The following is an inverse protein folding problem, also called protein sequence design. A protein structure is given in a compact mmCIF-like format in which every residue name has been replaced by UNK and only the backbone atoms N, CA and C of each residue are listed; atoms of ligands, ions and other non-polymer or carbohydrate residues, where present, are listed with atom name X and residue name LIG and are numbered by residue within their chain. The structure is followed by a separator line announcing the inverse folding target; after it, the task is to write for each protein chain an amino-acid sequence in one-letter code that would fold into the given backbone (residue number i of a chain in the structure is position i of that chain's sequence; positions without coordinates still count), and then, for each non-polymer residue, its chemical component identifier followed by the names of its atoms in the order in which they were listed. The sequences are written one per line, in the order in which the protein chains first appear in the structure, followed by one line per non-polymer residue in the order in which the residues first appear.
data_IF_018635670613
#
_entry.id   IF_018635670613
#
_cell.length_a   1.000
_cell.length_b   1.000
_cell.length_c   1.000
_cell.angle_alpha   90.00
_cell.angle_beta   90.00
_cell.angle_gamma   90.00
#
_symmetry.space_group_name_H-M   'P 1'
#
loop_
_entity.id
_entity.type
_entity.pdbx_description
1 polymer ?
#
# COMPACT_ATOMS: atom_id res chain seq x y z
N UNK A 1 -21.73 13.33 -22.78
CA UNK A 1 -20.44 13.11 -21.90
C UNK A 1 -19.26 14.26 -22.63
N UNK A 2 -18.28 14.98 -22.00
CA UNK A 2 -17.47 15.28 -22.63
C UNK A 2 -16.31 14.55 -23.22
N UNK A 3 -16.10 14.61 -23.96
CA UNK A 3 -14.55 13.53 -24.66
C UNK A 3 -13.73 13.45 -23.81
N UNK A 4 -13.04 14.36 -23.06
CA UNK A 4 -12.23 14.51 -22.42
C UNK A 4 -11.95 14.51 -20.97
N UNK A 5 -10.90 14.80 -19.85
CA UNK A 5 -11.28 14.65 -19.03
C UNK A 5 -9.85 14.85 -18.08
N UNK A 6 -9.67 15.51 -17.11
CA UNK A 6 -8.67 15.97 -15.98
C UNK A 6 -7.74 14.64 -15.84
N UNK A 7 -6.82 14.70 -15.90
CA UNK A 7 -5.67 13.63 -14.93
C UNK A 7 -4.60 13.52 -14.63
N UNK A 8 -4.12 13.43 -14.15
CA UNK A 8 -2.68 13.56 -12.95
C UNK A 8 -1.80 12.51 -14.20
N UNK A 9 -0.71 12.95 -14.89
CA UNK A 9 -0.22 12.00 -15.90
C UNK A 9 1.47 12.30 -15.34
N UNK A 10 2.14 11.35 -15.57
CA UNK A 10 3.56 11.32 -15.18
C UNK A 10 4.07 11.17 -17.06
N UNK A 11 4.81 12.11 -17.41
CA UNK A 11 4.49 11.82 -18.84
C UNK A 11 6.12 12.37 -19.30
N UNK A 12 7.06 11.83 -18.39
CA UNK A 12 8.64 12.02 -18.70
C UNK A 12 9.41 11.46 -17.33
N UNK A 13 10.45 10.94 -18.06
CA UNK A 13 11.63 10.15 -16.64
C UNK A 13 12.42 11.23 -15.98
N UNK A 14 12.00 12.27 -15.50
CA UNK A 14 12.46 13.03 -14.92
C UNK A 14 12.07 13.60 -14.06
N UNK A 15 12.71 14.31 -12.81
CA UNK A 15 12.44 15.01 -11.70
C UNK A 15 11.18 16.19 -11.86
N UNK A 16 9.87 16.21 -11.28
CA UNK A 16 9.01 16.96 -11.45
C UNK A 16 7.83 16.74 -12.86
N UNK A 17 8.43 15.45 -13.59
CA UNK A 17 7.59 15.42 -14.66
C UNK A 17 5.88 15.19 -14.70
N UNK A 18 5.59 15.19 -13.87
CA UNK A 18 3.95 15.38 -13.41
C UNK A 18 2.89 16.38 -13.45
N UNK A 19 1.84 16.14 -14.27
CA UNK A 19 1.10 17.66 -14.28
C UNK A 19 -0.67 17.12 -14.68
N UNK A 20 -1.60 18.34 -14.10
CA UNK A 20 -2.26 17.48 -14.77
C UNK A 20 -2.57 18.36 -16.03
N UNK A 21 -3.60 17.53 -16.66
CA UNK A 21 -3.71 16.98 -18.28
C UNK A 21 -5.31 16.67 -18.72
N UNK A 22 -5.70 17.54 -19.63
CA UNK A 22 -7.02 16.65 -20.48
C UNK A 22 -6.61 15.99 -21.30
N UNK A 23 -7.14 14.17 -20.92
CA UNK A 23 -7.17 13.36 -21.68
C UNK A 23 -8.30 12.62 -22.04
N UNK A 24 -8.61 11.75 -23.11
CA UNK A 24 -9.68 10.83 -23.30
C UNK A 24 -10.42 10.21 -22.11
N UNK A 25 -11.76 10.11 -22.40
CA UNK A 25 -12.71 9.07 -21.68
C UNK A 25 -12.17 8.04 -22.39
N UNK A 26 -11.22 6.81 -21.59
CA UNK A 26 -10.71 5.45 -22.39
C UNK A 26 -12.45 5.07 -22.26
N UNK A 27 -12.04 4.13 -23.65
CA UNK A 27 -12.95 3.15 -24.09
C UNK A 27 -12.88 1.66 -23.62
N UNK A 28 -13.97 0.88 -23.27
CA UNK A 28 -13.96 -0.22 -22.25
C UNK A 28 -14.13 -1.44 -23.17
N UNK A 29 -13.24 -2.70 -23.09
CA UNK A 29 -14.00 -3.79 -23.72
C UNK A 29 -14.76 -4.62 -23.58
N UNK A 30 -14.85 -5.88 -23.64
CA UNK A 30 -16.46 -6.69 -23.79
C UNK A 30 -16.00 -6.88 -22.31
N UNK A 31 -15.03 -6.82 -21.27
CA UNK A 31 -14.88 -7.91 -20.08
C UNK A 31 -14.45 -6.80 -19.04
N UNK A 32 -14.24 -5.33 -19.76
CA UNK A 32 -14.16 -4.36 -18.50
C UNK A 32 -15.14 -3.66 -18.05
N UNK A 33 -15.00 -2.29 -17.12
CA UNK A 33 -15.83 -1.52 -16.24
C UNK A 33 -15.45 -0.65 -16.98
N UNK A 34 -15.88 0.34 -16.91
CA UNK A 34 -15.58 1.49 -16.86
C UNK A 34 -16.39 2.59 -15.79
N UNK A 35 -15.28 2.62 -14.62
CA UNK A 35 -15.33 3.13 -13.26
C UNK A 35 -15.76 4.98 -13.20
N UNK A 36 -16.61 5.33 -12.65
CA UNK A 36 -16.31 6.68 -12.21
C UNK A 36 -15.89 6.56 -10.99
N UNK A 37 -14.47 7.05 -10.76
CA UNK A 37 -14.03 7.44 -9.63
C UNK A 37 -14.67 8.23 -8.62
N UNK A 38 -14.35 7.77 -7.00
CA UNK A 38 -15.14 8.98 -6.43
C UNK A 38 -14.14 9.33 -5.34
N UNK A 39 -12.88 8.05 -5.30
CA UNK A 39 -12.10 8.39 -3.92
C UNK A 39 -10.60 7.49 -4.82
N UNK A 40 -9.39 8.38 -4.76
CA UNK A 40 -8.27 7.74 -5.03
C UNK A 40 -7.22 8.20 -3.93
N UNK A 41 -6.44 7.47 -3.43
CA UNK A 41 -5.52 7.74 -1.97
C UNK A 41 -4.05 7.80 -3.07
N UNK A 42 -3.21 9.25 -2.44
CA UNK A 42 -1.99 9.05 -3.04
C UNK A 42 -1.09 7.71 -2.41
N UNK A 43 -0.20 7.29 -3.04
CA UNK A 43 1.14 5.94 -2.40
C UNK A 43 2.16 6.77 -2.62
N UNK A 44 2.87 6.59 -1.88
CA UNK A 44 4.18 7.24 -2.02
C UNK A 44 4.69 6.39 -3.32
N UNK A 45 4.77 5.67 -3.95
CA UNK A 45 5.16 5.40 -5.39
C UNK A 45 4.70 6.46 -6.23
N UNK A 46 3.31 7.06 -5.99
CA UNK A 46 3.02 8.37 -6.70
C UNK A 46 4.43 9.37 -6.82
N UNK A 47 4.54 9.69 -5.70
CA UNK A 47 5.30 10.78 -5.17
C UNK A 47 6.59 9.96 -5.59
N UNK A 48 7.60 8.83 -5.92
CA UNK A 48 8.80 8.57 -5.94
C UNK A 48 8.71 8.95 -7.55
N UNK A 49 7.59 8.29 -8.39
CA UNK A 49 7.39 8.82 -9.95
C UNK A 49 7.48 10.25 -9.97
N UNK A 50 6.91 11.30 -9.62
CA UNK A 50 7.05 12.32 -9.69
C UNK A 50 8.71 12.84 -9.25
N UNK A 51 9.74 12.35 -8.40
CA UNK A 51 10.86 13.04 -8.14
C UNK A 51 11.71 11.86 -9.21
N UNK A 52 11.25 10.92 -9.77
CA UNK A 52 11.74 10.10 -10.35
C UNK A 52 12.96 9.48 -9.89
N UNK A 53 12.28 8.47 -8.82
CA UNK A 53 13.04 7.86 -7.81
C UNK A 53 13.10 6.57 -7.40
N UNK A 54 11.73 5.97 -8.20
CA UNK A 54 11.57 4.64 -8.65
C UNK A 54 12.77 3.56 -9.15
N UNK A 55 12.74 2.41 -8.81
CA UNK A 55 14.07 1.45 -9.18
C UNK A 55 13.61 0.82 -10.13
N UNK A 56 12.54 1.20 -10.87
CA UNK A 56 12.06 0.24 -12.29
C UNK A 56 11.63 1.91 -13.25
N UNK A 57 11.61 2.09 -14.57
CA UNK A 57 10.61 2.69 -15.11
C UNK A 57 9.54 2.23 -15.43
N UNK A 58 8.22 2.96 -14.80
CA UNK A 58 6.88 2.89 -15.20
C UNK A 58 6.51 3.27 -17.16
N UNK A 59 5.29 3.08 -17.03
CA UNK A 59 4.92 3.86 -18.79
C UNK A 59 5.15 4.82 -18.83
N UNK A 60 5.49 6.03 -19.60
CA UNK A 60 5.28 7.06 -19.72
C UNK A 60 4.94 7.34 -21.38
N UNK A 61 4.26 8.19 -21.40
CA UNK A 61 2.88 9.08 -20.34
C UNK A 61 1.74 7.84 -19.60
N UNK A 62 2.00 7.79 -18.49
CA UNK A 62 0.81 7.05 -17.10
C UNK A 62 -0.46 7.77 -16.46
N UNK A 63 -1.41 7.81 -16.51
CA UNK A 63 -2.46 8.37 -15.88
C UNK A 63 -2.04 7.68 -14.33
N UNK A 64 -1.61 8.70 -13.44
CA UNK A 64 -0.96 7.68 -12.21
C UNK A 64 -2.31 8.04 -11.03
N UNK A 65 -2.04 6.86 -9.91
CA UNK A 65 -2.91 6.24 -8.75
C UNK A 65 -3.55 5.09 -9.23
N UNK A 66 -3.27 4.69 -8.06
CA UNK A 66 -3.75 2.98 -8.20
C UNK A 66 -4.40 2.25 -7.14
N UNK A 67 -4.81 3.52 -5.94
CA UNK A 67 -6.04 3.12 -4.89
C UNK A 67 -6.57 4.03 -4.41
N UNK A 68 -8.08 3.03 -5.24
CA UNK A 68 -9.13 3.70 -5.89
C UNK A 68 -10.76 3.12 -5.47
N UNK A 69 -11.51 3.94 -5.07
CA UNK A 69 -12.72 3.15 -5.45
C UNK A 69 -13.93 4.12 -5.99
N UNK A 70 -14.85 3.74 -6.69
CA UNK A 70 -15.76 4.75 -6.78
C UNK A 70 -17.05 3.56 -7.63
N UNK A 71 -18.23 4.25 -8.19
CA UNK A 71 -19.32 3.54 -9.21
C UNK A 71 -18.81 2.75 -10.49
N UNK A 72 -19.77 1.93 -11.03
CA UNK A 72 -19.25 1.56 -11.98
C UNK A 72 -20.13 2.34 -12.90
N UNK A 73 -19.89 2.94 -13.94
CA UNK A 73 -20.67 3.97 -15.07
C UNK A 73 -21.37 3.11 -16.14
N UNK A 74 -20.25 2.13 -16.41
CA UNK A 74 -20.73 1.25 -17.87
C UNK A 74 -20.18 0.06 -17.62
N UNK A 75 -20.47 -0.81 -18.40
CA UNK A 75 -19.84 -2.30 -18.48
C UNK A 75 -20.24 -3.02 -19.76
N UNK A 76 -18.84 -3.79 -20.32
CA UNK A 76 -18.64 -4.48 -21.24
C UNK A 76 -19.48 -5.79 -21.31
N UNK A 77 -20.23 -6.18 -22.05
CA UNK A 77 -21.27 -7.37 -22.76
C UNK A 77 -20.78 -8.54 -21.95
N UNK A 78 -19.58 -8.62 -21.61
CA UNK A 78 -19.40 -9.80 -20.99
C UNK A 78 -19.01 -9.88 -19.35
N UNK A 79 -19.03 -9.03 -19.17
CA UNK A 79 -18.85 -8.61 -17.41
C UNK A 79 -20.15 -8.96 -17.01
N UNK A 80 -19.83 -9.97 -15.56
CA UNK A 80 -20.83 -10.68 -14.83
C UNK A 80 -20.62 -10.59 -13.12
N UNK A 81 -22.05 -10.65 -12.92
CA UNK A 81 -22.14 -10.63 -11.47
C UNK A 81 -21.46 -8.91 -10.89
N UNK A 82 -21.94 -7.68 -11.65
CA UNK A 82 -21.54 -6.78 -11.95
C UNK A 82 -23.26 -5.93 -12.67
N UNK A 83 -23.63 -4.27 -12.21
CA UNK A 83 -23.87 -3.48 -13.13
C UNK A 83 -23.97 -1.79 -12.78
N UNK A 84 -24.32 -1.45 -13.96
CA UNK A 84 -24.28 0.07 -13.67
C UNK A 84 -24.73 0.51 -12.40
N UNK A 85 -23.90 1.46 -11.55
CA UNK A 85 -24.25 2.08 -10.46
C UNK A 85 -23.75 1.37 -9.37
N UNK A 86 -22.97 -0.21 -9.44
CA UNK A 86 -22.66 -0.64 -8.27
C UNK A 86 -21.19 0.01 -7.56
N UNK A 87 -21.12 0.01 -6.48
CA UNK A 87 -20.23 0.69 -5.66
C UNK A 87 -18.89 -0.25 -5.84
N UNK A 88 -17.80 0.04 -6.17
CA UNK A 88 -16.91 -0.93 -6.24
C UNK A 88 -15.48 -0.31 -5.62
N UNK A 89 -14.65 -1.36 -5.37
CA UNK A 89 -12.94 -0.89 -5.38
C UNK A 89 -12.31 -2.19 -6.43
N UNK A 90 -11.14 -1.89 -6.69
CA UNK A 90 -10.73 -2.23 -7.46
C UNK A 90 -8.80 -2.82 -7.08
N UNK A 91 -8.67 -4.35 -7.45
CA UNK A 91 -7.41 -4.45 -7.61
C UNK A 91 -6.09 -3.44 -8.75
N UNK A 92 -4.85 -3.74 -8.28
CA UNK A 92 -4.06 -2.53 -8.47
C UNK A 92 -3.46 -4.03 -9.78
N UNK A 93 -3.62 -5.30 -10.14
CA UNK A 93 -3.07 -6.19 -11.35
C UNK A 93 -4.14 -5.56 -12.43
N UNK A 94 -3.83 -4.79 -13.25
CA UNK A 94 -4.93 -3.72 -14.37
C UNK A 94 -4.67 -5.11 -15.30
N UNK A 95 -3.23 -5.60 -15.74
CA UNK A 95 -3.07 -7.00 -17.06
C UNK A 95 -2.02 -7.71 -16.23
N UNK A 96 -2.10 -9.14 -16.63
CA UNK A 96 -2.11 -10.16 -16.20
C UNK A 96 -2.30 -11.65 -17.33
N UNK A 97 -0.92 -12.41 -17.60
CA UNK A 97 -1.14 -12.91 -18.48
C UNK A 97 -2.07 -14.34 -17.87
N UNK A 98 -2.76 -14.59 -17.28
CA UNK A 98 -4.24 -15.36 -17.31
C UNK A 98 -3.72 -16.96 -17.14
N UNK A 99 -2.79 -17.66 -17.92
CA UNK A 99 -2.23 -18.96 -18.09
C UNK A 99 -1.39 -19.51 -17.58
N UNK A 100 -0.66 -18.48 -17.05
CA UNK A 100 1.22 -19.32 -16.04
C UNK A 100 -0.11 -19.99 -14.63
N UNK A 101 1.47 -20.80 -14.16
CA UNK A 101 0.63 -21.25 -13.07
C UNK A 101 0.47 -20.15 -12.28
N UNK A 102 1.39 -19.50 -11.68
CA UNK A 102 0.85 -18.19 -11.08
C UNK A 102 -0.68 -17.88 -10.71
N UNK A 103 -0.84 -17.37 -12.56
CA UNK A 103 -1.89 -16.93 -12.28
C UNK A 103 -3.33 -18.07 -12.26
N UNK A 104 -3.22 -19.04 -12.53
CA UNK A 104 -3.94 -20.36 -12.27
C UNK A 104 -4.19 -20.76 -10.82
N UNK A 105 -3.13 -20.51 -10.09
CA UNK A 105 -3.42 -20.80 -8.70
C UNK A 105 -3.47 -19.63 -7.79
N UNK A 106 -4.07 -18.47 -8.20
CA UNK A 106 -4.45 -17.23 -7.58
C UNK A 106 -3.47 -16.34 -6.94
N UNK A 107 -2.03 -16.95 -7.26
CA UNK A 107 -0.36 -15.94 -6.83
C UNK A 107 -0.49 -14.93 -7.95
N UNK A 108 -1.79 -14.42 -8.89
CA UNK A 108 -1.28 -13.45 -9.98
C UNK A 108 -0.66 -12.04 -9.77
N UNK A 109 -0.83 -11.86 -8.30
CA UNK A 109 0.04 -10.89 -7.83
C UNK A 109 1.76 -11.23 -8.20
N UNK A 110 1.94 -11.96 -8.46
CA UNK A 110 3.53 -12.08 -9.12
C UNK A 110 3.70 -12.78 -10.44
N UNK A 111 2.69 -12.73 -11.08
CA UNK A 111 2.71 -12.80 -12.58
C UNK A 111 3.62 -12.17 -13.46
N UNK A 112 4.64 -12.49 -14.01
CA UNK A 112 6.00 -11.98 -14.68
C UNK A 112 5.41 -10.90 -15.88
N UNK A 113 3.98 -11.23 -16.00
CA UNK A 113 3.88 -10.15 -16.99
C UNK A 113 2.37 -9.20 -16.54
N UNK A 114 2.61 -9.19 -14.93
CA UNK A 114 1.64 -8.55 -14.78
C UNK A 114 1.99 -6.34 -14.97
N UNK A 115 0.96 -5.80 -14.84
CA UNK A 115 1.23 -4.74 -15.41
C UNK A 115 0.33 -3.78 -13.99
N UNK A 116 0.63 -3.26 -13.20
CA UNK A 116 0.05 -2.59 -12.39
C UNK A 116 -0.56 -0.65 -13.05
N UNK A 117 -2.14 -0.46 -12.60
CA UNK A 117 -2.47 0.44 -12.34
C UNK A 117 -1.08 1.60 -11.60
N UNK A 118 -1.46 2.64 -12.60
CA UNK A 118 -0.51 4.04 -12.19
C UNK A 118 0.91 3.62 -12.55
N UNK A 119 1.23 2.76 -13.33
CA UNK A 119 2.55 2.39 -13.26
C UNK A 119 3.09 2.15 -14.92
N UNK A 120 2.35 0.90 -15.19
CA UNK A 120 2.07 0.36 -16.72
C UNK A 120 0.68 0.40 -17.89
N UNK A 121 -0.39 0.79 -16.67
CA UNK A 121 -1.67 1.10 -16.82
C UNK A 121 -2.28 2.25 -16.55
N UNK A 122 -2.84 2.68 -17.46
CA UNK A 122 -3.41 4.03 -16.46
C UNK A 122 -4.24 3.87 -15.36
N UNK A 123 -3.97 4.93 -13.81
CA UNK A 123 -4.54 4.94 -13.35
C UNK A 123 -5.42 5.58 -12.93
N UNK A 124 -6.13 5.92 -11.47
CA UNK A 124 -7.27 6.54 -11.36
C UNK A 124 -7.33 7.63 -10.59
N UNK A 125 -6.36 8.60 -11.19
CA UNK A 125 -5.69 10.02 -10.94
C UNK A 125 -6.70 10.45 -11.69
N UNK A 126 -7.83 10.67 -12.25
CA UNK A 126 -8.56 11.03 -13.32
C UNK A 126 -10.25 11.05 -12.59
N UNK A 127 -11.21 11.00 -13.93
CA UNK A 127 -12.65 11.29 -13.23
C UNK A 127 -13.02 9.64 -13.86
N UNK A 128 -12.96 9.05 -14.97
CA UNK A 128 -13.04 7.82 -14.99
C UNK A 128 -11.65 6.73 -15.35
N UNK A 129 -12.22 5.54 -15.05
CA UNK A 129 -10.91 4.56 -15.37
C UNK A 129 -11.65 3.18 -16.00
N UNK A 130 -10.87 2.81 -16.81
CA UNK A 130 -11.08 1.71 -17.48
C UNK A 130 -10.49 0.45 -16.74
N UNK A 131 -11.20 -0.48 -16.02
CA UNK A 131 -11.04 -1.73 -15.08
C UNK A 131 -11.53 -3.35 -15.68
N UNK A 132 -10.79 -3.70 -15.70
CA UNK A 132 -10.99 -5.30 -15.51
C UNK A 132 -11.88 -5.99 -14.85
N UNK A 133 -12.96 -6.71 -15.56
CA UNK A 133 -13.88 -7.10 -14.09
C UNK A 133 -13.42 -7.83 -13.20
N UNK A 134 -12.39 -8.55 -13.33
CA UNK A 134 -11.58 -9.54 -12.73
C UNK A 134 -10.70 -8.71 -11.37
N UNK A 135 -10.58 -7.55 -11.21
CA UNK A 135 -10.08 -6.57 -10.62
C UNK A 135 -11.51 -6.25 -9.75
N UNK A 136 -12.20 -5.99 -9.56
CA UNK A 136 -13.58 -5.60 -9.03
C UNK A 136 -14.08 -6.13 -7.62
N UNK A 137 -14.21 -5.80 -6.75
CA UNK A 137 -14.47 -6.13 -5.70
C UNK A 137 -16.31 -5.22 -4.95
N UNK A 138 -17.45 -5.60 -4.98
CA UNK A 138 -18.49 -4.99 -4.41
C UNK A 138 -17.94 -4.42 -2.79
N UNK A 139 -18.49 -2.96 -2.45
CA UNK A 139 -18.51 -2.31 -1.59
C UNK A 139 -19.49 -2.12 -0.97
N UNK A 140 -19.99 -2.24 0.39
CA UNK A 140 -20.76 -2.48 1.10
C UNK A 140 -21.09 -0.89 1.11
N UNK A 141 -22.48 -0.88 0.99
CA UNK A 141 -23.01 0.75 1.15
C UNK A 141 -22.70 1.24 2.52
N UNK A 142 -22.33 0.95 3.94
CA UNK A 142 -21.89 1.48 5.10
C UNK A 142 -20.66 1.87 4.89
N UNK A 143 -19.33 1.51 4.14
CA UNK A 143 -18.03 2.06 3.46
C UNK A 143 -18.33 3.20 3.29
N UNK A 144 -17.71 3.98 3.63
CA UNK A 144 -17.34 5.34 2.86
C UNK A 144 -16.27 5.23 1.75
N UNK A 145 -16.27 6.04 1.03
CA UNK A 145 -15.67 5.99 -0.07
C UNK A 145 -13.79 7.27 0.08
N UNK A 146 -13.80 7.73 1.54
CA UNK A 146 -12.85 8.04 1.82
C UNK A 146 -11.93 7.50 2.47
N UNK A 147 -12.64 5.99 3.21
CA UNK A 147 -12.21 4.83 3.94
C UNK A 147 -12.00 3.89 2.69
N UNK A 148 -12.79 3.65 1.64
CA UNK A 148 -12.29 2.65 0.67
C UNK A 148 -11.42 2.74 -0.27
N UNK A 149 -10.82 4.08 -0.89
CA UNK A 149 -9.69 4.50 -1.14
C UNK A 149 -8.31 3.40 -0.72
N UNK A 150 -8.66 3.30 0.58
CA UNK A 150 -6.99 2.66 1.50
C UNK A 150 -7.27 1.20 1.60
N UNK A 151 -8.43 0.88 0.77
CA UNK A 151 -8.14 -1.13 0.88
C UNK A 151 -6.83 -1.47 0.12
N UNK A 152 -6.68 -0.74 -0.55
CA UNK A 152 -5.47 -1.15 -1.37
C UNK A 152 -4.26 -1.43 -0.67
N UNK A 153 -4.01 -0.02 0.36
CA UNK A 153 -3.02 -0.27 1.02
C UNK A 153 -2.87 -1.03 2.32
N UNK A 154 -4.19 -1.34 2.63
CA UNK A 154 -4.80 -2.15 3.58
C UNK A 154 -4.65 -3.58 3.14
N UNK A 155 -4.64 -3.67 1.86
CA UNK A 155 -4.29 -4.99 1.26
C UNK A 155 -3.00 -5.64 1.54
N UNK A 156 -2.13 -4.54 1.16
CA UNK A 156 -0.63 -4.79 1.31
C UNK A 156 -0.07 -4.97 2.26
N UNK A 157 -0.66 -4.18 3.53
CA UNK A 157 -0.28 -4.63 4.80
C UNK A 157 -0.74 -5.98 5.54
N UNK A 158 -1.93 -6.39 4.94
CA UNK A 158 -2.61 -7.54 5.57
C UNK A 158 -2.29 -8.87 4.83
N UNK A 159 -1.97 -8.79 3.81
CA UNK A 159 -1.11 -9.65 2.56
C UNK A 159 0.29 -9.75 3.42
N UNK A 160 0.99 -8.65 3.37
CA UNK A 160 2.55 -9.06 4.53
C UNK A 160 2.40 -9.27 5.63
N UNK A 161 1.89 -8.79 6.48
CA UNK A 161 2.19 -9.09 7.85
C UNK A 161 0.57 -10.50 8.20
N UNK A 162 -0.16 -11.02 8.14
CA UNK A 162 -1.30 -12.04 7.74
C UNK A 162 -0.84 -13.14 7.12
N UNK A 163 -0.46 -12.94 5.75
CA UNK A 163 -0.11 -14.07 4.93
C UNK A 163 1.00 -14.71 4.65
N UNK A 164 1.85 -13.12 4.47
CA UNK A 164 3.59 -14.14 4.71
C UNK A 164 4.54 -14.05 5.76
N UNK A 165 3.65 -13.35 7.15
CA UNK A 165 4.14 -13.01 8.05
C UNK A 165 3.52 -14.54 8.99
N UNK A 166 4.23 -15.43 10.12
CA UNK A 166 3.77 -16.53 11.00
C UNK A 166 3.50 -15.70 11.90
N UNK A 167 2.85 -14.27 12.50
CA UNK A 167 2.42 -13.95 13.67
C UNK A 167 1.50 -14.85 14.91
N UNK A 168 2.24 -14.98 15.84
CA UNK A 168 1.42 -15.60 16.53
C UNK A 168 0.82 -15.08 18.40
N UNK A 169 -0.06 -15.63 18.44
CA UNK A 169 -0.67 -15.26 19.79
C UNK A 169 0.66 -14.77 21.00
N UNK A 170 0.80 -13.56 21.05
CA UNK A 170 1.91 -13.18 22.48
C UNK A 170 2.95 -13.16 21.65
N UNK A 171 3.03 -13.30 20.13
CA UNK A 171 4.71 -12.58 20.08
C UNK A 171 4.84 -11.46 20.27
N UNK A 172 6.43 -10.93 20.15
CA UNK A 172 6.80 -9.85 20.36
C UNK A 172 7.19 -9.12 18.28
N UNK A 173 6.18 -8.13 17.74
CA UNK A 173 6.66 -7.81 16.64
C UNK A 173 7.44 -6.35 16.51
N UNK A 174 8.04 -5.96 15.65
CA UNK A 174 8.80 -4.87 15.52
C UNK A 174 8.40 -4.39 14.16
N UNK A 175 8.13 -3.21 13.78
CA UNK A 175 7.81 -2.40 12.18
C UNK A 175 8.55 -1.39 12.58
N UNK A 176 9.51 -1.42 11.17
CA UNK A 176 10.20 -0.39 10.67
C UNK A 176 9.73 0.33 9.61
N UNK A 177 9.02 1.86 10.37
CA UNK A 177 9.18 3.29 9.37
C UNK A 177 7.42 3.10 9.93
N UNK A 178 7.01 4.05 10.26
CA UNK A 178 5.68 4.78 10.48
C UNK A 178 4.20 5.16 9.08
N UNK A 179 5.41 4.58 7.88
CA UNK A 179 4.34 5.29 6.90
C UNK A 179 3.55 4.53 6.82
N UNK A 180 2.47 4.66 5.59
CA UNK A 180 0.58 4.18 5.73
C UNK A 180 1.25 2.43 5.44
N UNK A 181 1.64 1.91 5.08
CA UNK A 181 1.73 0.85 5.03
C UNK A 181 2.93 -0.28 6.63
N UNK A 182 3.35 0.51 7.15
CA UNK A 182 4.18 0.11 9.06
C UNK A 182 2.68 -0.04 9.38
N UNK A 183 2.16 1.77 9.55
CA UNK A 183 0.85 2.05 10.59
C UNK A 183 -0.26 0.57 10.51
N UNK A 184 -0.63 0.58 8.86
CA UNK A 184 -1.33 -0.43 8.73
C UNK A 184 -1.23 -2.11 9.23
N UNK A 185 0.42 -2.22 8.96
CA UNK A 185 1.09 -3.71 9.23
C UNK A 185 1.11 -3.84 10.86
N UNK A 186 1.12 -2.80 11.93
CA UNK A 186 1.15 -2.59 13.13
C UNK A 186 -0.08 -2.97 13.64
N UNK A 187 -1.35 -2.43 12.96
CA UNK A 187 -3.02 -2.63 13.51
C UNK A 187 -3.05 -4.31 13.01
N UNK A 188 -2.42 -4.82 11.58
CA UNK A 188 -2.91 -6.17 11.37
C UNK A 188 -1.93 -7.34 12.31
N UNK A 189 -1.02 -7.00 12.55
CA UNK A 189 0.05 -7.87 13.89
C UNK A 189 -0.78 -7.63 15.33
N UNK A 190 -1.39 -6.38 15.60
CA UNK A 190 -2.22 -6.60 16.70
C UNK A 190 -3.24 -7.75 16.59
N UNK A 191 -4.40 -7.90 15.51
CA UNK A 191 -5.12 -8.18 14.80
C UNK A 191 -4.87 -10.01 15.00
N UNK A 192 -3.83 -10.28 14.89
CA UNK A 192 -2.93 -11.43 14.65
C UNK A 192 -2.72 -12.21 15.84
N UNK A 193 -3.17 -10.93 17.29
CA UNK A 193 -2.79 -11.43 18.33
C UNK A 193 -1.47 -11.30 18.95
N UNK A 194 -0.30 -10.44 18.21
CA UNK A 194 0.91 -9.86 18.90
C UNK A 194 0.70 -9.73 20.03
N UNK A 195 1.45 -10.05 21.23
CA UNK A 195 1.44 -9.53 22.30
C UNK A 195 1.56 -8.45 23.19
N UNK A 196 2.89 -7.60 22.03
CA UNK A 196 3.44 -6.49 21.99
C UNK A 196 3.92 -6.07 20.58
N UNK A 197 3.52 -4.64 20.12
CA UNK A 197 4.36 -4.37 18.57
C UNK A 197 5.24 -3.02 19.20
N UNK A 198 5.93 -3.05 18.63
CA UNK A 198 7.07 -1.46 18.64
C UNK A 198 7.11 -1.45 17.53
N UNK A 199 7.07 0.31 17.08
CA UNK A 199 7.29 0.68 15.70
C UNK A 199 8.24 1.72 16.01
N UNK A 200 9.31 1.47 14.67
CA UNK A 200 10.47 2.95 14.57
C UNK A 200 10.58 3.32 13.50
N UNK A 201 10.92 4.78 13.90
CA UNK A 201 11.26 6.23 12.53
C UNK A 201 12.02 6.93 13.05
N UNK A 202 12.14 7.93 12.29
CA UNK A 202 13.10 9.20 12.77
C UNK A 202 12.86 10.06 13.06
N UNK A 203 13.32 11.49 13.40
CA UNK A 203 13.03 12.51 14.00
C UNK A 203 11.75 12.83 13.45
N UNK A 204 11.83 12.90 12.00
CA UNK A 204 10.90 13.47 11.06
C UNK A 204 9.66 13.03 10.97
N UNK A 205 9.48 11.41 11.62
CA UNK A 205 8.46 10.74 11.47
C UNK A 205 7.58 11.04 12.91
N UNK A 206 7.74 12.13 13.60
CA UNK A 206 7.58 12.36 15.30
C UNK A 206 6.26 12.35 15.02
N UNK A 207 5.14 12.48 14.30
CA UNK A 207 3.85 12.90 14.56
C UNK A 207 3.29 11.53 14.21
N UNK A 208 3.62 10.74 13.37
CA UNK A 208 3.00 9.59 12.51
C UNK A 208 3.24 8.22 13.63
N UNK A 209 4.95 8.39 14.25
CA UNK A 209 5.00 7.77 15.62
C UNK A 209 3.78 7.67 16.56
N UNK A 210 3.55 9.45 17.22
CA UNK A 210 2.33 9.63 18.09
C UNK A 210 0.85 8.62 17.55
N UNK A 211 1.00 9.30 16.50
CA UNK A 211 -0.49 8.54 15.73
C UNK A 211 -0.32 6.57 16.66
N UNK A 212 0.95 6.31 16.03
CA UNK A 212 0.82 4.42 16.18
C UNK A 212 0.42 4.16 17.95
N UNK A 213 1.03 5.26 18.47
CA UNK A 213 0.90 4.73 20.27
C UNK A 213 -0.14 5.07 20.66
N UNK A 214 -1.04 6.41 20.43
CA UNK A 214 -1.93 6.92 20.93
C UNK A 214 -2.90 6.05 20.50
N UNK A 215 -3.11 6.09 18.90
CA UNK A 215 -4.45 5.63 18.29
C UNK A 215 -4.43 4.36 17.97
N UNK A 216 -3.51 3.76 17.51
CA UNK A 216 -3.17 2.54 16.54
C UNK A 216 -2.65 1.21 17.59
N UNK A 217 -2.27 1.44 19.13
CA UNK A 217 -2.31 0.53 20.31
C UNK A 217 -0.79 -0.02 20.18
N UNK A 218 0.41 0.55 19.23
CA UNK A 218 2.01 0.38 19.42
C UNK A 218 2.23 0.19 20.72
N UNK A 219 2.82 -0.38 21.58
CA UNK A 219 3.13 -0.64 22.63
C UNK A 219 4.13 0.27 23.17
N UNK A 220 5.08 0.78 21.95
CA UNK A 220 6.44 1.62 22.12
C UNK A 220 6.41 2.10 20.84
N UNK A 221 7.00 3.83 20.45
CA UNK A 221 7.39 3.82 19.53
C UNK A 221 8.91 4.41 19.62
N UNK A 222 9.79 4.16 18.78
CA UNK A 222 11.59 4.39 18.95
C UNK A 222 11.51 5.31 17.78
N UNK A 223 12.93 6.35 18.41
CA UNK A 223 13.22 7.39 17.67
C UNK A 223 14.49 7.32 17.19
N UNK A 224 14.90 6.28 16.02
CA UNK A 224 16.16 5.95 15.53
C UNK A 224 16.62 6.92 15.56
N UNK A 225 16.71 8.27 15.47
CA UNK A 225 18.01 9.44 15.53
C UNK A 225 18.15 9.46 17.18
N UNK A 226 17.18 9.43 18.35
CA UNK A 226 18.03 9.59 19.92
C UNK A 226 18.22 8.22 20.42
N UNK A 227 18.17 6.84 19.86
CA UNK A 227 18.09 5.81 20.52
C UNK A 227 18.45 4.83 19.28
N UNK A 228 19.32 3.72 19.63
CA UNK A 228 19.89 2.28 19.03
C UNK A 228 18.55 1.44 18.78
N UNK A 229 17.57 1.61 17.94
CA UNK A 229 16.29 0.18 17.88
C UNK A 229 16.74 -1.05 18.05
N UNK A 230 18.13 -1.56 17.51
CA UNK A 230 18.53 -2.85 18.02
C UNK A 230 18.40 -3.54 19.12
N UNK A 231 19.18 -2.22 20.23
CA UNK A 231 19.60 -1.93 21.51
C UNK A 231 18.03 -2.30 22.39
N UNK A 232 17.42 -1.76 21.86
CA UNK A 232 15.64 -1.02 22.79
C UNK A 232 15.05 -2.35 22.48
N UNK A 233 15.38 -3.43 21.35
CA UNK A 233 14.49 -4.42 21.52
C UNK A 233 15.15 -4.99 22.33
N UNK A 234 16.64 -5.29 21.99
CA UNK A 234 16.70 -6.89 22.82
C UNK A 234 16.40 -6.37 24.06
N UNK A 235 17.03 -5.15 24.99
CA UNK A 235 16.95 -4.57 26.00
C UNK A 235 15.82 -5.10 26.50
N UNK A 236 14.50 -4.66 25.34
CA UNK A 236 13.38 -5.17 25.97
C UNK A 236 12.22 -6.21 25.96
N UNK A 237 13.24 -7.04 26.16
CA UNK A 237 12.81 -8.87 26.29
C UNK A 237 14.02 -9.53 27.14
N UNK A 238 14.35 -11.13 26.75
CA UNK A 238 14.98 -11.63 27.16
C UNK A 238 16.34 -11.67 26.56
N UNK A 239 16.64 -10.92 25.96
CA UNK A 239 17.58 -10.30 25.27
C UNK A 239 18.00 -11.11 24.18
N UNK A 240 16.87 -11.99 23.11
CA UNK A 240 17.21 -12.30 22.03
C UNK A 240 16.61 -11.52 21.00
N UNK A 241 15.81 -10.57 21.06
CA UNK A 241 15.04 -9.99 19.98
C UNK A 241 13.89 -10.35 19.93
N UNK A 242 13.30 -9.74 18.55
CA UNK A 242 11.77 -9.73 18.70
C UNK A 242 11.65 -11.14 17.64
N UNK A 243 10.20 -11.49 18.08
CA UNK A 243 9.80 -12.76 16.88
C UNK A 243 9.74 -12.56 15.46
N UNK A 244 8.93 -11.64 15.62
CA UNK A 244 9.28 -11.00 14.25
C UNK A 244 9.15 -9.11 13.58
N UNK A 245 9.93 -9.16 12.76
CA UNK A 245 10.26 -8.16 12.07
C UNK A 245 10.13 -7.94 10.57
N UNK A 246 9.16 -6.75 10.91
CA UNK A 246 8.62 -5.97 9.62
C UNK A 246 8.95 -5.14 8.99
N UNK A 247 9.66 -5.03 7.78
CA UNK A 247 10.46 -3.97 7.56
C UNK A 247 9.98 -3.26 6.46
N UNK A 248 9.18 -2.38 6.43
CA UNK A 248 8.40 -1.42 5.38
C UNK A 248 8.83 0.12 5.04
N UNK A 249 10.36 -0.19 5.88
CA UNK A 249 11.28 0.91 4.78
C UNK A 249 11.92 0.33 3.65
N UNK A 250 12.15 -0.63 3.96
CA UNK A 250 13.02 -1.26 3.10
C UNK A 250 14.76 -0.54 2.08
N UNK A 251 15.17 -0.24 2.89
CA UNK A 251 16.56 0.61 3.00
C UNK A 251 17.69 -0.41 3.59
N UNK A 252 18.81 -0.45 2.98
CA UNK A 252 19.93 -1.36 3.72
C UNK A 252 20.24 -1.56 5.21
N UNK A 253 20.19 0.29 5.56
CA UNK A 253 20.27 -0.28 7.32
C UNK A 253 18.82 -0.19 7.81
N UNK A 254 17.89 -0.60 7.33
CA UNK A 254 16.33 -0.98 8.12
C UNK A 254 16.77 -2.90 7.65
N UNK A 255 17.07 -3.10 6.47
CA UNK A 255 17.15 -4.82 6.41
C UNK A 255 18.50 -4.96 7.49
N UNK A 256 18.89 -4.04 7.40
CA UNK A 256 20.54 -4.77 8.83
C UNK A 256 19.95 -4.99 10.18
N UNK A 257 19.19 -3.96 10.44
CA UNK A 257 18.59 -3.88 11.76
C UNK A 257 17.45 -4.83 11.93
N UNK A 258 16.97 -5.20 10.97
CA UNK A 258 15.75 -5.93 11.09
C UNK A 258 16.53 -7.34 11.41
N UNK A 259 17.88 -8.09 10.64
CA UNK A 259 18.47 -9.26 11.02
C UNK A 259 19.26 -8.99 12.51
N UNK A 260 19.53 -8.07 12.56
CA UNK A 260 20.27 -7.62 14.08
C UNK A 260 19.37 -7.92 15.08
N UNK A 261 17.80 -7.82 15.43
CA UNK A 261 16.92 -7.76 16.17
C UNK A 261 16.05 -8.53 16.11
N UNK A 262 15.76 -9.26 14.89
CA UNK A 262 15.22 -10.31 14.81
C UNK A 262 16.09 -11.45 15.72
N UNK A 263 15.02 -12.07 16.33
CA UNK A 263 15.52 -13.49 17.42
C UNK A 263 15.90 -14.51 16.88
N UNK A 264 17.05 -15.49 17.22
CA UNK A 264 16.84 -17.26 16.94
C UNK A 264 15.75 -18.09 16.70
N UNK A 265 15.53 -18.23 15.47
CA UNK A 265 14.34 -18.66 14.43
C UNK A 265 13.12 -17.93 14.51
N UNK A 266 13.28 -16.36 14.55
CA UNK A 266 12.18 -15.43 14.05
C UNK A 266 12.17 -15.25 12.53
N UNK A 267 11.71 -14.46 12.21
CA UNK A 267 11.43 -13.73 10.73
C UNK A 267 11.27 -12.77 10.32
N UNK A 268 11.56 -12.28 9.80
CA UNK A 268 11.90 -10.73 9.00
C UNK A 268 10.88 -10.55 7.72
N UNK A 269 10.00 -10.19 7.44
CA UNK A 269 9.44 -10.01 6.35
C UNK A 269 9.33 -8.52 5.67
N UNK A 270 9.92 -8.56 4.61
CA UNK A 270 10.47 -6.94 3.70
C UNK A 270 9.29 -6.74 3.15
N UNK A 271 8.52 -5.82 2.95
CA UNK A 271 7.60 -4.85 2.08
C UNK A 271 7.75 -3.67 1.97
N UNK A 272 8.80 -3.02 2.41
CA UNK A 272 9.07 -2.12 2.00
C UNK A 272 10.84 -1.83 0.79
N UNK A 273 10.58 -0.68 -0.30
CA UNK A 273 11.42 -0.90 -1.31
C UNK A 273 12.46 0.18 -1.39
N UNK A 274 13.53 -0.50 -1.77
CA UNK A 274 14.90 0.41 -1.76
C UNK A 274 15.89 0.10 -2.63
N UNK A 275 16.08 0.56 -3.81
CA UNK A 275 16.88 0.32 -5.01
C UNK A 275 17.93 0.24 -5.00
N UNK A 276 18.60 0.60 -3.48
CA UNK A 276 20.17 0.40 -3.47
C UNK A 276 20.47 -0.80 -3.02
N UNK A 277 21.73 -1.49 -3.49
CA UNK A 277 22.50 -2.36 -2.79
C UNK A 277 22.54 -2.52 -1.45
N UNK A 278 22.21 -4.01 -0.95
CA UNK A 278 22.42 -3.76 0.77
C UNK A 278 23.61 -3.83 1.37
N UNK A 279 24.64 -4.37 0.68
CA UNK A 279 26.33 -3.64 1.21
C UNK A 279 27.09 -4.54 2.52
N UNK A 280 25.77 -5.71 2.86
CA UNK A 280 26.43 -6.29 4.00
C UNK A 280 26.36 -7.82 4.12
N UNK A 281 27.09 -8.86 4.83
CA UNK A 281 26.83 -9.96 4.86
C UNK A 281 25.39 -10.32 5.34
N UNK A 282 24.82 -11.26 4.96
CA UNK A 282 23.85 -12.32 5.67
C UNK A 282 24.21 -13.54 6.50
N UNK A 283 25.38 -13.31 6.99
CA UNK A 283 25.65 -14.81 7.47
C UNK A 283 24.64 -14.84 9.16
N UNK A 284 24.87 -13.48 9.83
CA UNK A 284 24.07 -12.89 10.69
C UNK A 284 22.73 -13.71 10.93
N UNK A 285 22.06 -13.93 9.06
CA UNK A 285 20.60 -14.40 8.90
C UNK A 285 20.94 -16.05 9.42
N UNK A 286 21.57 -16.44 8.65
CA UNK A 286 22.35 -17.58 8.96
C UNK A 286 22.62 -18.04 10.03
N UNK A 287 23.42 -17.55 10.86
CA UNK A 287 23.62 -18.40 11.94
C UNK A 287 22.41 -17.97 13.06
N UNK A 288 21.32 -17.02 12.86
CA UNK A 288 20.20 -16.88 13.91
C UNK A 288 18.82 -18.33 13.12
N UNK A 289 19.60 -18.88 12.00
CA UNK A 289 18.27 -19.66 11.74
C UNK A 289 17.02 -18.49 11.27
N UNK A 290 17.09 -17.75 11.13
CA UNK A 290 16.39 -16.55 10.88
C UNK A 290 15.43 -16.52 9.10
N UNK A 291 14.05 -16.36 8.85
CA UNK A 291 13.89 -16.03 7.80
C UNK A 291 13.74 -14.98 7.46
N UNK A 292 13.80 -14.84 5.92
CA UNK A 292 14.13 -13.64 5.51
C UNK A 292 12.51 -13.78 4.34
N UNK A 293 11.55 -13.09 4.74
CA UNK A 293 10.26 -13.31 3.21
C UNK A 293 9.89 -12.01 2.52
N UNK A 294 10.21 -11.63 1.57
CA UNK A 294 9.39 -10.69 0.39
C UNK A 294 7.98 -11.01 0.30
N UNK A 295 7.38 -9.78 0.42
CA UNK A 295 6.10 -9.73 0.21
C UNK A 295 5.77 -8.35 -0.96
N UNK A 296 4.88 -9.00 -1.51
CA UNK A 296 4.48 -7.98 -2.79
C UNK A 296 3.12 -8.18 -2.98
N UNK A 297 2.43 -6.84 -2.95
CA UNK A 297 0.76 -6.45 -3.66
C UNK A 297 0.29 -7.53 -2.83
N UNK A 298 -0.77 -7.94 -3.65
CA UNK A 298 -2.20 -8.77 -3.13
C UNK A 298 -2.75 -9.50 -4.12
N UNK A 299 -3.71 -10.55 -3.70
CA UNK A 299 -4.48 -11.28 -4.40
C UNK A 299 -6.12 -10.64 -4.06
N UNK A 300 -7.16 -11.68 -4.85
CA UNK A 300 -8.70 -11.38 -4.39
C UNK A 300 -9.21 -12.26 -3.21
N UNK A 301 -8.42 -12.94 -2.42
CA UNK A 301 -8.41 -13.41 -1.52
C UNK A 301 -8.43 -12.61 -0.24
N UNK A 302 -7.25 -11.96 -0.16
CA UNK A 302 -6.65 -10.94 0.28
C UNK A 302 -7.31 -9.46 0.32
N UNK A 303 -8.19 -9.26 -0.90
CA UNK A 303 -8.99 -7.94 -0.95
C UNK A 303 -10.40 -8.29 -0.20
N UNK A 304 -10.99 -9.38 -0.32
CA UNK A 304 -12.37 -9.74 0.36
C UNK A 304 -12.50 -9.78 1.90
N UNK A 305 -11.22 -10.41 2.08
CA UNK A 305 -10.86 -10.18 3.46
C UNK A 305 -10.67 -8.84 4.50
N UNK A 306 -9.93 -7.49 3.29
CA UNK A 306 -9.54 -6.45 4.48
C UNK A 306 -10.92 -5.77 3.84
N UNK A 307 -11.43 -5.93 2.89
CA UNK A 307 -13.02 -5.15 2.59
C UNK A 307 -14.12 -5.29 4.01
N UNK A 308 -14.18 -6.78 4.30
CA UNK A 308 -14.94 -7.15 5.64
C UNK A 308 -14.51 -7.02 7.10
N UNK A 309 -13.18 -6.86 6.68
CA UNK A 309 -12.40 -6.03 7.89
C UNK A 309 -12.49 -4.31 8.44
N UNK A 310 -12.15 -4.18 7.34
CA UNK A 310 -12.36 -2.11 7.23
C UNK A 310 -14.01 -2.24 7.11
N UNK A 311 -14.71 -2.70 6.67
CA UNK A 311 -16.51 -2.89 6.94
C UNK A 311 -17.25 -2.92 8.09
N UNK A 312 -15.86 -3.90 9.25
CA UNK A 312 -16.24 -4.33 10.52
C UNK A 312 -15.41 -3.22 11.74
N UNK A 313 -14.81 -1.84 10.73
CA UNK A 313 -14.43 -0.92 11.75
C UNK A 313 -13.35 -1.86 12.61
N UNK A 314 -12.34 -3.05 12.06
CA UNK A 314 -10.69 -3.66 12.54
C UNK A 314 -10.17 -3.03 12.32
N UNK A 315 -10.14 -1.78 11.15
CA UNK A 315 -8.73 -1.09 10.82
C UNK A 315 -9.30 0.68 11.26
N UNK A 316 -8.68 0.73 11.90
CA UNK A 316 -8.69 2.47 12.20
C UNK A 316 -8.07 3.54 11.46
N UNK A 317 -8.80 3.49 10.36
CA UNK A 317 -8.27 4.45 8.99
C UNK A 317 -8.58 5.88 9.63
N UNK A 318 -9.61 6.66 10.43
CA UNK A 318 -9.61 7.97 10.21
C UNK A 318 -8.13 8.49 10.54
N UNK A 319 -7.46 8.40 11.70
CA UNK A 319 -6.28 8.77 11.86
C UNK A 319 -5.44 8.85 10.64
N UNK A 320 -5.21 7.94 9.78
CA UNK A 320 -4.31 7.97 8.92
C UNK A 320 -4.96 8.75 7.52
N UNK A 321 -5.84 9.55 7.24
CA UNK A 321 -6.67 9.98 6.14
C UNK A 321 -6.24 11.75 6.70
N UNK A 322 -5.10 12.17 6.76
CA UNK A 322 -4.99 13.82 7.10
C UNK A 322 -5.32 14.61 6.45
N UNK A 323 -5.85 13.69 4.76
CA UNK A 323 -6.52 14.82 3.93
C UNK A 323 -7.35 14.57 3.11
N UNK A 324 -8.87 15.43 2.51
CA UNK A 324 -9.69 14.79 1.32
C UNK A 324 -9.56 16.30 0.62
N UNK A 325 -9.55 16.02 -0.74
CA UNK A 325 -8.61 17.26 -1.35
C UNK A 325 -9.54 16.81 -3.37
N UNK A 326 -9.74 18.18 -3.87
CA UNK A 326 -10.07 17.95 -5.40
C UNK A 326 -9.10 17.16 -5.82
N UNK A 327 -9.11 16.89 -7.49
CA UNK A 327 -7.86 16.37 -7.79
C UNK A 327 -7.06 17.27 -8.33
N UNK A 328 -7.58 18.55 -8.62
CA UNK A 328 -6.59 19.48 -8.94
C UNK A 328 -5.47 20.00 -7.44
N UNK A 329 -5.30 19.57 -6.44
CA UNK A 329 -4.78 19.84 -5.62
C UNK A 329 -3.65 18.75 -5.26
N UNK A 330 -3.70 17.80 -6.34
CA UNK A 330 -2.83 16.69 -6.37
C UNK A 330 -1.42 17.13 -6.31
N UNK A 331 -0.50 18.51 -6.77
CA UNK A 331 0.70 18.83 -5.84
C UNK A 331 0.80 18.71 -4.47
N UNK A 332 -0.40 19.76 -3.81
CA UNK A 332 0.24 20.37 -2.82
C UNK A 332 -0.25 18.77 -1.55
N UNK A 333 -1.02 17.56 -2.16
CA UNK A 333 -0.96 16.54 -1.89
C UNK A 333 0.54 15.77 -1.90
N UNK A 334 0.69 15.59 -2.74
CA UNK A 334 2.01 15.26 -3.22
C UNK A 334 3.42 15.52 -2.02
N UNK A 335 3.37 16.89 -2.16
CA UNK A 335 4.33 17.39 -1.45
C UNK A 335 4.13 17.41 0.20
N UNK A 336 3.24 17.86 0.54
CA UNK A 336 2.91 17.16 2.26
C UNK A 336 3.43 15.42 2.60
N UNK A 337 3.05 14.67 1.49
CA UNK A 337 2.87 13.37 2.27
C UNK A 337 4.80 13.01 1.65
N UNK A 338 5.64 14.18 0.81
CA UNK A 338 7.16 13.86 0.72
C UNK A 338 7.49 14.51 1.69
N UNK A 339 6.97 15.12 2.83
CA UNK A 339 7.45 16.37 4.17
C UNK A 339 6.82 15.33 4.93
N UNK A 340 6.48 14.47 5.02
CA UNK A 340 5.93 13.44 5.83
C UNK A 340 4.97 14.32 7.25
N UNK A 341 4.52 15.36 6.84
CA UNK A 341 3.53 15.78 7.39
C UNK A 341 2.48 15.48 7.39
N UNK A 342 1.89 14.70 6.29
CA UNK A 342 0.46 13.99 6.13
C UNK A 342 0.87 12.61 5.81
N UNK A 343 0.04 11.46 6.59
CA UNK A 343 -0.04 9.80 6.30
C UNK A 343 -0.40 9.45 5.01
N UNK A 344 -1.90 9.87 4.80
CA UNK A 344 -2.69 9.96 3.26
C UNK A 344 -3.48 10.72 2.86
N UNK A 345 -3.39 11.18 2.00
CA UNK A 345 -4.31 12.50 0.99
C UNK A 345 -5.32 11.43 -0.01
N UNK A 346 -6.65 11.49 0.32
CA UNK A 346 -7.36 11.05 -0.96
C UNK A 346 -7.96 12.43 -1.64
N UNK A 347 -8.17 12.23 -2.85
CA UNK A 347 -8.23 13.02 -3.66
C UNK A 347 -9.54 12.55 -4.43
N UNK A 348 -10.37 13.57 -4.83
CA UNK A 348 -11.95 13.51 -5.05
C UNK A 348 -12.27 13.73 -6.78
N UNK A 349 -11.65 13.06 -7.70
CA UNK A 349 -12.02 13.72 -9.08
C UNK A 349 -12.87 13.83 -9.90
N UNK A 350 -14.56 13.54 -9.32
CA UNK A 350 -15.93 13.43 -9.21
C UNK A 350 -16.50 14.61 -8.18
N UNK A 351 -16.03 15.18 -7.69
CA UNK A 351 -15.92 16.52 -6.23
C UNK A 351 -16.52 15.15 -4.92
N UNK A 352 -17.13 16.26 -3.99
CA UNK A 352 -16.42 15.47 -2.80
C UNK A 352 -17.50 14.46 -2.31
N UNK A 353 -17.00 13.75 -1.45
CA UNK A 353 -17.22 12.55 -1.00
C UNK A 353 -17.83 12.41 0.65
#
# INVERSE_FOLDING_TARGET
MSHTMPAVVHYEHRDGAVELREVPVPEIGEEDALVQVRSVSVCGSDVHMWRNLLGHKPRVPVILGHEFSGFIAKLGNRVKGFKEGDRIASETAAEICGVCMLCRTGLYNLCPQRKGFGHYADGAMTRFVKVPSRCLHHLPDRLPFRKSALLEPCSVAYHCTAVNTRVQPGDFVVVLGPGPIGLLALQVARMQGAGRVFISGVAEDAPRLEIAVSLLGASRAIDASKEDPVEVVKSSGDGLGADIVIDAVGISTTLRQSIEMVRPGGQVTKVGWGPAPVGFSLDPLVAKGARLQGSFSHNYRTWERVIELVTDGKFSLDPLISRVAPLEEWEKAFSKMEERVEVKAVLTPNGPI
#
